data_IF_852115802722
#
_entry.id   IF_852115802722
#
_cell.length_a   1.000
_cell.length_b   1.000
_cell.length_c   1.000
_cell.angle_alpha   90.00
_cell.angle_beta   90.00
_cell.angle_gamma   90.00
#
_symmetry.space_group_name_H-M   'P 1'
#
loop_
_entity.id
_entity.type
_entity.pdbx_description
1 polymer ?
#
# COMPACT_ATOMS: atom_id res chain seq x y z
N UNK A 1 65.46 -21.32 9.48
CA UNK A 1 64.73 -21.48 9.15
C UNK A 1 64.78 -22.35 8.79
N UNK A 2 64.37 -23.73 9.03
CA UNK A 2 64.58 -25.09 9.09
C UNK A 2 63.61 -25.67 8.06
N UNK A 3 63.69 -26.54 6.72
CA UNK A 3 62.73 -27.06 6.24
C UNK A 3 61.58 -27.80 7.02
N UNK A 4 61.93 -27.89 8.20
CA UNK A 4 61.02 -28.89 9.52
C UNK A 4 60.27 -27.75 10.03
N UNK A 5 60.79 -26.46 10.34
CA UNK A 5 60.10 -25.92 11.08
C UNK A 5 59.31 -24.76 10.10
N UNK A 6 59.52 -25.11 8.57
CA UNK A 6 58.39 -24.02 7.45
C UNK A 6 57.55 -25.08 7.62
N UNK A 7 57.74 -26.65 7.68
CA UNK A 7 56.47 -27.67 7.51
C UNK A 7 55.45 -27.42 8.91
N UNK A 8 55.98 -27.14 9.86
CA UNK A 8 55.10 -27.41 11.50
C UNK A 8 54.50 -25.76 11.05
N UNK A 9 55.69 -24.91 10.59
CA UNK A 9 54.30 -23.14 10.70
C UNK A 9 53.42 -23.18 9.26
N UNK A 10 53.64 -23.99 8.36
CA UNK A 10 52.66 -24.02 7.25
C UNK A 10 51.15 -25.19 7.65
N UNK A 11 51.40 -26.13 8.42
CA UNK A 11 50.67 -26.74 9.07
C UNK A 11 49.98 -26.06 10.35
N UNK A 12 50.24 -25.51 11.09
CA UNK A 12 49.47 -24.40 12.09
C UNK A 12 48.38 -23.25 11.24
N UNK A 13 49.20 -22.92 10.45
CA UNK A 13 48.31 -22.02 9.28
C UNK A 13 47.47 -22.60 8.16
N UNK A 14 47.68 -23.64 8.14
CA UNK A 14 46.69 -24.63 7.39
C UNK A 14 45.36 -25.20 8.04
N UNK A 15 45.87 -25.39 9.56
CA UNK A 15 44.84 -25.67 10.76
C UNK A 15 43.96 -24.43 11.05
N UNK A 16 44.33 -23.32 11.18
CA UNK A 16 43.59 -22.19 11.28
C UNK A 16 43.26 -21.55 10.29
N UNK A 17 43.32 -21.68 8.84
CA UNK A 17 42.23 -21.26 7.57
C UNK A 17 41.32 -22.19 7.92
N UNK A 18 41.22 -23.39 8.11
CA UNK A 18 40.50 -24.61 7.79
C UNK A 18 39.54 -24.36 9.12
N UNK A 19 39.44 -23.93 10.10
CA UNK A 19 38.91 -23.66 11.45
C UNK A 19 38.08 -22.29 11.29
N UNK A 20 38.48 -21.12 10.47
CA UNK A 20 38.37 -20.15 10.16
C UNK A 20 37.09 -20.28 8.76
N UNK A 21 37.42 -21.11 7.89
CA UNK A 21 36.96 -21.31 6.64
C UNK A 21 35.67 -22.06 7.12
N UNK A 22 35.35 -23.23 8.29
CA UNK A 22 34.24 -23.77 8.62
C UNK A 22 33.33 -22.75 9.36
N UNK A 23 33.95 -22.02 10.42
CA UNK A 23 33.53 -20.81 11.35
C UNK A 23 32.40 -20.16 10.28
N UNK A 24 32.48 -19.48 8.86
CA UNK A 24 32.58 -18.82 8.07
C UNK A 24 31.54 -19.74 7.03
N UNK A 25 31.55 -20.41 6.69
CA UNK A 25 30.21 -21.24 6.17
C UNK A 25 29.29 -21.84 7.30
N UNK A 26 29.62 -21.54 8.51
CA UNK A 26 28.23 -22.11 9.29
C UNK A 26 27.68 -20.76 9.72
N UNK A 27 28.32 -19.80 9.46
CA UNK A 27 27.59 -18.84 9.31
C UNK A 27 27.26 -17.95 8.42
N UNK A 28 27.39 -18.39 6.85
CA UNK A 28 27.20 -18.74 6.04
C UNK A 28 25.31 -19.09 6.25
N UNK A 29 25.58 -20.52 6.44
CA UNK A 29 24.56 -21.20 5.87
C UNK A 29 23.58 -21.25 7.17
N UNK A 30 23.68 -20.36 8.27
CA UNK A 30 22.51 -19.82 9.20
C UNK A 30 22.19 -18.93 8.83
N UNK A 31 22.58 -17.82 7.94
CA UNK A 31 21.96 -16.49 7.47
C UNK A 31 20.88 -16.98 6.21
N UNK A 32 20.09 -16.12 7.15
CA UNK A 32 18.38 -16.77 6.29
C UNK A 32 18.22 -16.08 5.13
N UNK A 33 19.43 -15.32 4.30
CA UNK A 33 19.71 -14.96 2.91
C UNK A 33 21.37 -14.41 3.09
N UNK A 34 21.64 -15.43 2.58
CA UNK A 34 23.18 -15.03 1.98
C UNK A 34 23.83 -14.26 0.72
N UNK A 35 22.39 -13.46 0.17
CA UNK A 35 22.90 -12.46 -0.85
C UNK A 35 23.19 -11.41 -0.07
N UNK A 36 24.48 -10.23 -0.69
CA UNK A 36 24.41 -8.84 -0.18
C UNK A 36 23.32 -8.48 -0.12
N UNK A 37 22.47 -8.42 0.98
CA UNK A 37 21.32 -6.90 0.65
C UNK A 37 21.82 -5.74 0.29
N UNK A 38 22.04 -5.62 -0.80
CA UNK A 38 22.20 -4.12 -1.54
C UNK A 38 20.94 -3.18 -1.17
N UNK A 39 21.19 -2.33 0.46
CA UNK A 39 20.15 -1.95 1.08
C UNK A 39 20.04 -0.58 0.34
N UNK A 40 18.92 -0.92 -0.67
CA UNK A 40 18.40 0.67 -1.38
C UNK A 40 18.48 1.83 -0.17
N UNK A 41 19.68 2.73 -0.57
CA UNK A 41 19.62 3.85 -0.01
C UNK A 41 18.71 4.92 -0.92
N UNK A 42 18.01 5.79 -0.03
CA UNK A 42 17.39 6.78 -1.32
C UNK A 42 17.90 7.84 -2.32
N UNK A 43 19.22 8.22 -1.72
CA UNK A 43 20.30 8.71 -2.77
C UNK A 43 20.64 8.05 -3.50
N UNK A 44 21.19 7.25 -3.43
CA UNK A 44 21.50 6.00 -4.64
C UNK A 44 20.42 5.72 -5.91
N UNK A 45 19.00 5.56 -5.23
CA UNK A 45 17.89 5.39 -6.42
C UNK A 45 17.28 6.93 -6.79
N UNK A 46 18.18 7.74 -6.14
CA UNK A 46 17.62 9.09 -6.42
C UNK A 46 18.76 9.28 -8.17
N UNK A 47 20.23 8.77 -8.23
CA UNK A 47 20.79 8.98 -8.76
C UNK A 47 20.05 7.82 -9.83
N UNK A 48 20.03 7.12 -9.72
CA UNK A 48 19.24 5.83 -10.68
C UNK A 48 18.38 6.58 -11.75
N UNK A 49 17.23 7.37 -11.16
CA UNK A 49 16.13 8.00 -11.38
C UNK A 49 16.52 9.27 -12.09
N UNK A 50 17.42 9.82 -11.72
CA UNK A 50 18.18 11.00 -12.60
C UNK A 50 19.18 10.83 -13.46
N UNK A 51 19.23 9.63 -13.93
CA UNK A 51 20.28 9.22 -15.40
C UNK A 51 19.02 8.40 -16.19
N UNK A 52 17.94 7.82 -15.50
CA UNK A 52 16.55 7.57 -16.50
C UNK A 52 15.79 8.87 -16.67
N UNK A 53 15.98 10.41 -16.56
CA UNK A 53 15.40 11.03 -16.57
C UNK A 53 14.29 11.30 -16.19
N UNK A 54 14.21 10.51 -14.76
CA UNK A 54 13.01 10.68 -13.91
C UNK A 54 13.00 11.31 -12.41
N UNK A 55 12.70 12.03 -11.76
CA UNK A 55 12.74 12.75 -10.64
C UNK A 55 11.82 11.25 -9.41
N UNK A 56 12.87 11.48 -8.04
CA UNK A 56 12.18 10.53 -7.25
C UNK A 56 11.95 11.94 -6.11
N UNK A 57 11.13 11.34 -5.82
CA UNK A 57 10.59 11.99 -4.24
C UNK A 57 9.50 11.17 -3.13
N UNK A 58 9.63 11.67 -2.13
CA UNK A 58 9.35 10.84 -0.48
C UNK A 58 8.05 11.81 -0.33
N UNK A 59 6.53 11.52 -0.85
CA UNK A 59 5.15 11.73 -0.62
C UNK A 59 4.03 10.67 0.42
N UNK A 60 3.77 11.14 1.31
CA UNK A 60 2.97 10.78 1.88
C UNK A 60 3.58 8.95 1.93
N UNK A 61 4.39 9.24 2.51
CA UNK A 61 5.23 7.38 2.90
C UNK A 61 5.54 6.95 2.17
N UNK A 62 5.45 7.05 0.70
CA UNK A 62 5.10 6.46 -0.43
C UNK A 62 6.66 7.04 -1.71
N UNK A 63 6.92 6.27 -2.01
CA UNK A 63 8.36 6.82 -2.99
C UNK A 63 7.47 7.39 -4.57
N UNK A 64 7.65 8.27 -5.04
CA UNK A 64 7.34 8.68 -6.49
C UNK A 64 8.12 9.46 -7.37
N UNK A 65 8.70 8.18 -8.81
CA UNK A 65 8.92 8.70 -9.66
C UNK A 65 8.23 9.36 -10.74
N UNK A 66 8.59 10.70 -11.25
CA UNK A 66 7.85 11.56 -12.37
C UNK A 66 8.82 11.86 -13.53
N UNK A 67 8.27 11.78 -14.66
CA UNK A 67 8.49 12.26 -15.66
C UNK A 67 8.13 13.58 -16.44
N UNK A 68 7.89 14.42 -16.78
CA UNK A 68 6.93 15.31 -17.11
C UNK A 68 5.86 15.16 -16.43
N UNK A 69 4.75 14.71 -17.08
CA UNK A 69 3.23 14.38 -16.70
C UNK A 69 3.08 13.40 -15.87
N UNK A 70 4.04 12.67 -16.56
CA UNK A 70 3.91 11.36 -16.26
C UNK A 70 4.80 11.12 -15.10
N UNK A 71 3.38 10.07 -13.97
CA UNK A 71 3.81 10.17 -12.47
C UNK A 71 3.78 8.38 -12.05
N UNK A 72 4.69 7.20 -11.78
CA UNK A 72 4.65 6.23 -11.12
C UNK A 72 5.14 6.23 -9.67
N UNK A 73 4.19 6.10 -8.84
CA UNK A 73 4.06 5.65 -7.18
C UNK A 73 4.34 4.49 -6.99
N UNK A 74 5.69 3.92 -5.91
CA UNK A 74 5.78 2.86 -5.56
C UNK A 74 5.90 3.17 -3.97
N UNK A 75 5.10 1.94 -3.32
CA UNK A 75 4.92 1.81 -1.85
C UNK A 75 6.00 1.19 -0.97
N UNK A 76 7.04 0.66 -1.28
CA UNK A 76 8.48 0.69 -0.75
C UNK A 76 9.69 1.70 -1.49
N UNK A 77 10.45 2.05 -1.56
CA UNK A 77 12.09 2.07 -2.02
C UNK A 77 12.34 1.18 -2.53
N UNK A 78 12.22 -0.09 -2.01
CA UNK A 78 13.34 -1.72 -2.79
C UNK A 78 12.69 -1.51 -4.25
N UNK A 79 10.71 -1.05 -4.27
CA UNK A 79 10.27 -1.81 -5.56
C UNK A 79 10.67 -0.58 -6.47
N UNK A 80 11.12 0.66 -6.22
CA UNK A 80 11.80 1.92 -7.20
C UNK A 80 13.35 1.39 -7.00
N UNK A 81 13.73 0.32 -6.41
CA UNK A 81 15.24 0.40 -6.73
C UNK A 81 15.27 -0.70 -7.44
N UNK A 82 14.35 -1.96 -7.39
CA UNK A 82 14.67 -3.29 -8.39
C UNK A 82 14.16 -3.13 -9.78
N UNK A 83 13.32 -1.74 -9.52
CA UNK A 83 12.66 -1.20 -11.17
C UNK A 83 13.95 -0.18 -12.10
N UNK A 84 14.17 0.65 -11.26
CA UNK A 84 15.68 0.89 -11.99
C UNK A 84 17.01 0.43 -11.92
N UNK A 85 16.43 -0.88 -11.52
CA UNK A 85 17.66 -1.77 -12.11
C UNK A 85 17.64 -2.37 -13.34
N UNK A 86 16.91 -2.25 -13.80
CA UNK A 86 15.92 -2.93 -14.79
C UNK A 86 16.68 -1.96 -16.49
N UNK A 87 17.53 -2.72 -17.26
CA UNK A 87 18.17 -1.51 -18.28
C UNK A 87 17.37 -1.35 -19.74
N UNK A 88 16.22 -1.96 -19.93
CA UNK A 88 15.59 -1.90 -20.56
C UNK A 88 14.29 -1.93 -20.02
N UNK A 89 13.43 -0.53 -20.14
CA UNK A 89 11.91 -0.47 -20.20
C UNK A 89 11.29 0.60 -21.03
N UNK A 90 10.33 -0.08 -21.05
CA UNK A 90 9.28 0.82 -21.97
C UNK A 90 8.81 2.15 -21.65
N UNK A 91 8.57 3.06 -22.09
CA UNK A 91 7.88 3.95 -21.56
C UNK A 91 6.18 4.09 -21.08
N UNK A 92 5.41 3.03 -21.97
CA UNK A 92 4.35 2.26 -21.34
C UNK A 92 4.51 1.44 -20.65
N UNK A 93 5.08 0.37 -20.24
CA UNK A 93 5.66 0.10 -19.10
C UNK A 93 5.79 0.50 -17.73
N UNK A 94 6.38 1.77 -18.35
CA UNK A 94 7.02 3.09 -17.15
C UNK A 94 5.61 3.98 -16.72
N UNK A 95 5.24 4.19 -17.19
CA UNK A 95 4.52 5.07 -16.92
C UNK A 95 2.77 3.99 -17.72
N UNK A 96 2.12 3.21 -17.22
CA UNK A 96 0.62 3.10 -18.35
C UNK A 96 -0.19 4.09 -18.04
N UNK A 97 -0.80 4.11 -19.12
CA UNK A 97 -2.23 4.82 -19.10
C UNK A 97 -2.81 4.88 -17.85
N UNK A 98 -3.68 5.87 -17.40
CA UNK A 98 -4.40 5.86 -16.29
C UNK A 98 -5.07 5.12 -16.52
N UNK A 99 -5.53 4.01 -15.50
CA UNK A 99 -6.83 3.07 -14.94
C UNK A 99 -7.84 3.89 -15.40
N UNK A 100 -9.03 3.40 -16.74
CA UNK A 100 -10.20 4.08 -16.55
C UNK A 100 -10.76 4.05 -15.09
N UNK A 101 -10.99 4.93 -14.64
CA UNK A 101 -11.93 4.94 -12.81
C UNK A 101 -12.95 4.23 -12.88
N UNK A 102 -13.29 3.43 -12.16
CA UNK A 102 -14.65 2.51 -12.07
C UNK A 102 -15.61 3.46 -12.12
N UNK A 103 -16.42 4.05 -13.62
CA UNK A 103 -17.35 4.62 -13.60
C UNK A 103 -18.56 4.17 -11.98
N UNK A 104 -18.24 4.44 -10.79
CA UNK A 104 -19.53 4.67 -9.82
C UNK A 104 -20.35 4.99 -10.41
N UNK A 105 -21.17 3.39 -10.01
CA UNK A 105 -22.83 3.36 -10.88
C UNK A 105 -23.57 4.48 -9.75
N UNK A 106 -24.13 4.91 -10.28
CA UNK A 106 -25.12 6.38 -9.09
C UNK A 106 -25.93 5.11 -8.66
N UNK A 107 -25.22 6.35 -6.99
CA UNK A 107 -25.79 5.36 -5.53
C UNK A 107 -27.15 5.20 -6.01
N UNK A 108 -27.82 3.69 -5.77
CA UNK A 108 -28.87 3.46 -5.78
C UNK A 108 -29.67 4.37 -4.55
N UNK A 109 -30.77 5.20 -4.99
CA UNK A 109 -31.45 5.53 -3.99
C UNK A 109 -31.87 4.83 -2.32
N UNK A 110 -31.37 5.61 -1.46
CA UNK A 110 -32.15 5.03 -0.16
C UNK A 110 -33.65 4.40 -0.64
N UNK A 111 -34.00 3.20 0.52
CA UNK A 111 -35.56 2.93 0.20
C UNK A 111 -35.81 2.63 1.61
N UNK A 112 -36.46 3.31 2.23
CA UNK A 112 -37.39 2.61 3.39
C UNK A 112 -37.65 1.11 3.53
N UNK A 113 -36.52 0.34 4.75
CA UNK A 113 -36.55 -0.84 4.80
C UNK A 113 -37.82 -1.55 5.52
N UNK A 114 -38.98 -0.81 5.31
CA UNK A 114 -40.11 -1.46 5.77
C UNK A 114 -40.90 -1.25 4.35
N UNK A 115 -41.82 -0.55 4.12
CA UNK A 115 -42.60 -0.17 2.84
C UNK A 115 -41.80 0.10 1.36
N UNK A 116 -40.80 -0.24 1.52
CA UNK A 116 -39.61 -0.07 0.25
C UNK A 116 -39.89 1.33 -0.68
N UNK A 117 -40.21 2.08 0.05
CA UNK A 117 -40.83 3.60 -0.33
C UNK A 117 -39.02 4.04 -0.89
N UNK A 118 -39.07 5.32 -2.39
CA UNK A 118 -37.68 5.81 -1.91
C UNK A 118 -37.93 7.13 -0.86
N UNK A 119 -37.03 6.72 0.01
CA UNK A 119 -36.25 8.03 0.95
C UNK A 119 -34.99 8.56 0.55
N UNK A 120 -35.07 10.13 0.90
CA UNK A 120 -33.85 10.40 0.98
C UNK A 120 -33.73 11.32 3.09
N UNK A 121 -32.58 11.07 2.85
CA UNK A 121 -31.80 11.43 4.59
C UNK A 121 -31.75 13.35 4.34
N UNK A 122 -32.56 13.95 5.50
CA UNK A 122 -31.96 14.88 5.49
C UNK A 122 -31.98 16.02 6.81
N UNK A 123 -31.45 16.82 7.22
CA UNK A 123 -31.61 17.37 8.74
C UNK A 123 -32.91 18.21 8.73
N UNK A 124 -33.77 17.79 10.14
CA UNK A 124 -34.75 18.68 10.16
C UNK A 124 -34.06 20.37 11.04
N UNK A 125 -34.87 20.48 11.41
CA UNK A 125 -34.60 22.19 11.43
C UNK A 125 -33.97 22.27 13.25
N UNK A 126 -34.26 20.94 14.27
CA UNK A 126 -33.38 20.64 15.07
C UNK A 126 -31.87 20.06 15.28
N UNK A 127 -31.49 20.06 13.50
CA UNK A 127 -30.28 19.18 13.32
C UNK A 127 -29.99 17.94 13.37
N UNK A 128 -31.37 16.90 13.86
CA UNK A 128 -31.13 15.40 13.35
C UNK A 128 -32.11 14.87 11.98
N UNK A 129 -31.25 14.33 11.43
CA UNK A 129 -31.44 13.46 10.48
C UNK A 129 -32.68 12.72 10.23
N UNK A 130 -33.54 12.72 9.30
CA UNK A 130 -34.75 12.42 9.32
C UNK A 130 -35.08 11.64 8.39
N UNK A 131 -35.41 10.52 7.39
CA UNK A 131 -36.08 10.51 6.05
C UNK A 131 -36.97 10.90 5.85
N UNK A 132 -37.85 11.18 4.59
CA UNK A 132 -38.30 11.94 3.72
C UNK A 132 -39.17 11.23 2.74
N UNK A 133 -40.02 11.72 1.97
CA UNK A 133 -40.45 11.01 0.52
C UNK A 133 -40.07 12.45 -0.21
N UNK A 134 -40.35 13.52 0.21
CA UNK A 134 -39.87 14.68 -0.69
C UNK A 134 -39.28 16.29 0.07
N UNK A 135 -38.79 16.96 -0.48
CA UNK A 135 -38.08 18.04 0.21
C UNK A 135 -39.51 18.49 1.09
N UNK A 136 -39.38 18.64 2.47
CA UNK A 136 -40.16 18.87 3.52
C UNK A 136 -41.05 18.14 3.77
N UNK A 137 -41.30 17.00 3.48
CA UNK A 137 -42.61 16.01 3.77
C UNK A 137 -41.95 14.60 4.36
N UNK A 138 -41.88 14.63 5.43
CA UNK A 138 -41.39 13.66 6.43
C UNK A 138 -42.03 12.46 6.18
N UNK A 139 -41.02 10.94 5.78
CA UNK A 139 -41.54 9.73 5.20
C UNK A 139 -42.21 9.23 6.74
N UNK A 140 -43.21 9.01 6.91
CA UNK A 140 -44.64 8.15 7.94
C UNK A 140 -44.35 6.58 7.13
N UNK A 141 -43.92 5.97 7.50
CA UNK A 141 -44.03 4.46 7.76
C UNK A 141 -45.47 3.49 8.30
N UNK A 142 -46.22 3.77 7.48
CA UNK A 142 -47.11 2.47 8.39
C UNK A 142 -47.17 1.47 8.79
N UNK A 143 -46.57 1.00 7.96
CA UNK A 143 -46.18 -0.45 8.64
C UNK A 143 -44.54 -0.56 9.93
N UNK A 144 -44.20 0.50 9.66
CA UNK A 144 -43.49 0.33 11.18
C UNK A 144 -43.62 1.08 12.26
N UNK A 145 -45.07 2.12 11.83
CA UNK A 145 -45.65 2.07 13.13
C UNK A 145 -46.64 1.23 13.61
N UNK A 146 -47.39 0.43 12.62
CA UNK A 146 -48.35 -0.90 13.27
C UNK A 146 -47.13 -2.00 14.13
N UNK A 147 -45.92 -2.18 13.47
CA UNK A 147 -45.26 -3.29 14.08
C UNK A 147 -44.50 -2.83 15.81
N UNK A 148 -44.26 -1.12 15.55
CA UNK A 148 -43.78 -1.17 16.89
C UNK A 148 -44.41 -0.33 18.01
N UNK A 149 -45.67 0.36 17.27
CA UNK A 149 -47.03 1.47 18.41
C UNK A 149 -46.09 2.92 18.53
N UNK A 150 -45.06 3.15 17.69
CA UNK A 150 -44.44 4.56 17.89
C UNK A 150 -43.98 4.57 16.66
N UNK A 151 -43.89 6.21 16.26
CA UNK A 151 -43.27 6.66 14.83
C UNK A 151 -41.53 6.67 14.73
N UNK A 152 -41.09 6.46 13.64
CA UNK A 152 -39.88 5.84 12.76
C UNK A 152 -39.04 6.82 14.53
N UNK A 153 -38.16 6.01 15.16
CA UNK A 153 -37.22 6.67 15.89
C UNK A 153 -36.00 7.17 15.19
N UNK A 154 -35.29 8.72 15.33
CA UNK A 154 -34.53 8.85 15.68
C UNK A 154 -33.11 7.90 15.79
N UNK A 155 -32.56 7.33 14.96
CA UNK A 155 -31.32 6.19 14.43
C UNK A 155 -30.59 6.68 14.08
N UNK A 156 -29.84 7.12 14.35
CA UNK A 156 -28.46 8.05 13.71
C UNK A 156 -27.11 6.94 13.91
N UNK A 157 -27.58 5.51 14.40
CA UNK A 157 -26.26 5.02 13.96
C UNK A 157 -25.86 3.84 13.24
N UNK A 158 -26.98 3.70 12.61
CA UNK A 158 -26.48 2.64 11.75
C UNK A 158 -26.77 2.60 10.02
N UNK A 159 -26.75 4.02 9.54
CA UNK A 159 -26.90 4.60 7.91
C UNK A 159 -25.65 4.96 8.02
N UNK A 160 -24.58 5.68 8.34
CA UNK A 160 -23.36 6.31 7.51
C UNK A 160 -22.16 4.72 7.61
N UNK A 161 -22.00 4.71 6.03
CA UNK A 161 -20.72 4.19 5.93
C UNK A 161 -20.01 4.76 5.33
N UNK A 162 -18.67 4.94 6.74
CA UNK A 162 -17.42 5.69 6.48
C UNK A 162 -16.43 4.78 5.61
#
# INVERSE_FOLDING_TARGET
MTPEERIEQLERELETARAENAALRRKLARAKDASPVERPSFKRVKQMASLACCILERVGGKVQARMGDKVRIFKKLRDAWEFFLQEEWSLSDLFPPPKPKPVRKPAEKPRCKFCDAEIHWSQDFMGKFRPYDAPGKRHQCAEYYRANGKPIPILMQDLVPF
#
